data_IF_510154921800
#
_entry.id   IF_510154921800
#
_cell.length_a   1.000
_cell.length_b   1.000
_cell.length_c   1.000
_cell.angle_alpha   90.00
_cell.angle_beta   90.00
_cell.angle_gamma   90.00
#
_symmetry.space_group_name_H-M   'P 1'
#
loop_
_entity.id
_entity.type
_entity.pdbx_description
1 polymer ?
#
# COMPACT_ATOMS: atom_id res chain seq x y z
N UNK A 1 -19.41 5.90 -2.11
CA UNK A 1 -18.42 5.26 -2.67
C UNK A 1 -17.45 4.56 -1.10
N UNK A 2 -16.89 3.45 -1.12
CA UNK A 2 -16.18 3.48 0.24
C UNK A 2 -15.04 2.25 -0.50
N UNK A 3 -13.63 2.90 -0.24
CA UNK A 3 -12.53 2.08 -0.22
C UNK A 3 -12.04 1.17 0.90
N UNK A 4 -12.18 0.16 0.91
CA UNK A 4 -11.57 -0.43 1.83
C UNK A 4 -10.08 -0.82 1.78
N UNK A 5 -9.10 -0.62 2.52
CA UNK A 5 -7.94 -1.45 2.28
C UNK A 5 -7.37 -2.78 3.58
N UNK A 6 -7.31 -3.92 3.01
CA UNK A 6 -7.20 -5.21 3.93
C UNK A 6 -5.88 -5.61 3.81
N UNK A 7 -4.65 -6.00 4.54
CA UNK A 7 -3.86 -7.26 4.51
C UNK A 7 -4.68 -8.55 4.33
N UNK A 8 -4.17 -9.20 3.21
CA UNK A 8 -4.58 -11.00 3.24
C UNK A 8 -3.23 -11.63 4.19
N UNK A 9 -2.19 -11.05 4.44
CA UNK A 9 -1.24 -11.60 4.98
C UNK A 9 -0.59 -10.90 5.94
N UNK A 10 0.04 -11.40 7.05
CA UNK A 10 1.06 -10.31 7.83
C UNK A 10 2.03 -9.92 7.43
N UNK A 11 2.33 -8.58 7.42
CA UNK A 11 3.19 -7.77 6.79
C UNK A 11 4.98 -8.20 7.38
N UNK A 12 5.62 -8.59 6.38
CA UNK A 12 7.00 -8.94 6.92
C UNK A 12 8.17 -7.55 7.13
N UNK A 13 8.80 -7.93 8.13
CA UNK A 13 9.26 -6.95 8.54
C UNK A 13 10.91 -6.78 8.70
N UNK A 14 12.00 -6.65 8.14
CA UNK A 14 13.49 -6.93 8.03
C UNK A 14 14.17 -6.02 8.52
N UNK A 15 14.71 -6.72 9.81
CA UNK A 15 15.53 -5.23 10.61
C UNK A 15 17.32 -5.81 10.51
N UNK A 16 17.59 -4.71 9.87
CA UNK A 16 19.02 -4.70 9.30
C UNK A 16 19.77 -4.06 10.33
N UNK A 17 21.12 -3.93 9.61
CA UNK A 17 21.93 -3.18 10.47
C UNK A 17 22.02 -1.68 10.50
N UNK A 18 21.57 -1.13 9.07
CA UNK A 18 21.66 -0.46 8.43
C UNK A 18 19.62 0.53 8.14
N UNK A 19 19.02 -0.13 8.03
CA UNK A 19 17.98 -0.03 8.01
C UNK A 19 16.89 -1.03 8.15
N UNK A 20 15.51 -0.88 8.36
CA UNK A 20 14.23 -1.66 8.49
C UNK A 20 13.60 -2.04 7.50
N UNK A 21 13.47 -3.30 6.61
CA UNK A 21 13.17 -3.23 5.56
C UNK A 21 11.20 -3.33 5.74
N UNK A 22 10.30 -3.05 5.03
CA UNK A 22 8.59 -3.67 5.53
C UNK A 22 8.34 -4.32 3.91
N UNK A 23 7.60 -5.52 4.03
CA UNK A 23 6.84 -5.74 2.87
C UNK A 23 5.63 -5.98 3.15
N UNK A 24 4.72 -5.50 2.67
CA UNK A 24 3.13 -5.48 2.52
C UNK A 24 2.40 -6.06 1.33
N UNK A 25 1.69 -6.88 1.42
CA UNK A 25 0.61 -7.65 0.40
C UNK A 25 -0.85 -7.15 1.28
N UNK A 26 -1.60 -5.89 0.38
CA UNK A 26 -2.93 -5.49 0.66
C UNK A 26 -3.91 -5.81 -0.79
N UNK A 27 -5.17 -5.65 -0.38
CA UNK A 27 -6.25 -5.92 -1.07
C UNK A 27 -7.24 -4.91 -0.63
N UNK A 28 -7.06 -3.79 -2.16
CA UNK A 28 -7.81 -2.35 -1.80
C UNK A 28 -9.57 -3.53 -2.90
N UNK A 29 -10.35 -3.53 -1.84
CA UNK A 29 -11.64 -3.55 -2.11
C UNK A 29 -12.57 -1.81 -2.50
N UNK A 30 -13.22 -2.29 -3.80
CA UNK A 30 -13.96 -0.78 -3.90
C UNK A 30 -15.13 -1.08 -4.48
N UNK A 31 -16.00 -0.27 -2.86
CA UNK A 31 -17.48 -0.34 -2.91
C UNK A 31 -18.39 0.81 -3.29
N UNK A 32 -19.53 0.73 -3.43
CA UNK A 32 -20.64 1.53 -4.11
C UNK A 32 -21.70 1.62 -3.07
N UNK A 33 -22.47 2.44 -2.90
CA UNK A 33 -23.37 2.62 -1.72
C UNK A 33 -24.42 2.30 -3.05
N UNK A 34 -25.61 1.48 -2.84
CA UNK A 34 -26.68 1.46 -3.42
C UNK A 34 -27.77 0.83 -2.74
N UNK A 35 -29.15 2.06 -2.82
CA UNK A 35 -30.25 1.27 -1.86
C UNK A 35 -30.04 1.27 -0.07
N UNK A 36 -28.75 1.42 0.26
CA UNK A 36 -28.57 1.49 1.18
C UNK A 36 -27.41 0.37 1.78
N UNK A 37 -27.20 0.05 0.83
CA UNK A 37 -26.32 -1.55 0.96
C UNK A 37 -24.98 -1.24 0.55
N UNK A 38 -24.04 -1.85 0.88
CA UNK A 38 -22.27 -1.70 0.07
C UNK A 38 -21.92 -3.00 -0.45
N UNK A 39 -21.62 -2.63 -1.94
CA UNK A 39 -21.46 -3.62 -2.66
C UNK A 39 -20.43 -3.04 -3.16
N UNK A 40 -18.96 -4.28 -3.31
CA UNK A 40 -18.00 -4.52 -4.11
C UNK A 40 -18.09 -4.58 -5.05
N UNK A 41 -17.63 -4.02 -5.91
CA UNK A 41 -17.67 -4.03 -7.34
C UNK A 41 -16.59 -4.20 -8.06
N UNK A 42 -14.92 -3.66 -7.36
CA UNK A 42 -13.91 -4.09 -8.01
C UNK A 42 -12.72 -4.11 -6.83
N UNK A 43 -11.70 -4.93 -6.52
CA UNK A 43 -10.87 -5.41 -6.41
C UNK A 43 -9.69 -5.53 -6.64
N UNK A 44 -8.55 -4.81 -6.02
CA UNK A 44 -7.28 -4.58 -6.79
C UNK A 44 -6.27 -4.87 -5.58
N UNK A 45 -5.11 -5.86 -5.72
CA UNK A 45 -4.10 -6.06 -5.18
C UNK A 45 -3.40 -5.18 -5.26
N UNK A 46 -2.07 -5.31 -4.25
CA UNK A 46 -1.31 -4.16 -4.22
C UNK A 46 0.13 -4.88 -3.45
N UNK A 47 1.07 -4.91 -4.08
CA UNK A 47 2.41 -5.41 -3.25
C UNK A 47 3.48 -4.20 -2.91
N UNK A 48 3.55 -3.62 -1.69
CA UNK A 48 4.58 -2.54 -1.56
C UNK A 48 5.73 -3.35 -1.03
N UNK A 49 6.92 -2.62 -1.27
CA UNK A 49 8.02 -2.66 -0.80
C UNK A 49 8.13 -1.40 0.39
N UNK A 50 8.57 -1.09 1.62
CA UNK A 50 8.68 0.17 1.60
C UNK A 50 10.57 0.01 2.50
N UNK A 51 11.25 1.39 3.10
CA UNK A 51 12.10 1.25 3.96
C UNK A 51 11.77 2.15 5.47
N UNK A 52 12.06 1.83 6.45
CA UNK A 52 11.70 2.41 7.86
C UNK A 52 12.71 3.05 8.64
N UNK A 53 12.88 4.42 8.83
CA UNK A 53 13.71 4.76 9.83
C UNK A 53 12.94 5.03 11.29
N UNK A 54 13.56 4.81 12.69
CA UNK A 54 12.84 4.69 13.98
C UNK A 54 13.82 5.68 14.87
N UNK A 55 13.35 6.10 15.47
CA UNK A 55 13.91 8.03 16.02
C UNK A 55 13.07 7.33 17.77
N UNK A 56 13.40 8.07 18.74
CA UNK A 56 12.96 7.79 19.86
C UNK A 56 13.13 9.06 20.53
N UNK A 57 12.21 10.26 20.35
CA UNK A 57 11.42 11.20 20.70
C UNK A 57 11.15 11.56 22.53
N UNK A 58 11.78 12.00 23.08
CA UNK A 58 11.37 11.83 24.59
C UNK A 58 11.09 10.60 24.77
N UNK A 59 10.01 9.85 25.49
CA UNK A 59 8.76 9.01 25.70
C UNK A 59 8.46 8.32 24.59
N UNK A 60 8.65 9.35 23.48
CA UNK A 60 8.15 8.23 22.47
C UNK A 60 8.52 7.65 21.21
N UNK A 61 8.08 7.15 20.29
CA UNK A 61 8.82 6.19 19.33
C UNK A 61 8.37 7.01 18.06
N UNK A 62 9.10 8.01 17.56
CA UNK A 62 8.82 8.25 15.80
C UNK A 62 9.68 7.43 14.84
N UNK A 63 9.15 7.28 13.67
CA UNK A 63 9.89 6.62 12.66
C UNK A 63 9.14 7.85 11.29
N UNK A 64 10.03 7.24 10.31
CA UNK A 64 9.67 7.75 8.86
C UNK A 64 9.98 6.21 8.01
N UNK A 65 8.95 6.02 7.19
CA UNK A 65 8.41 4.94 6.06
C UNK A 65 8.91 5.99 4.86
N UNK A 66 9.41 5.27 3.99
CA UNK A 66 9.67 4.82 2.27
C UNK A 66 9.49 4.04 1.57
N UNK A 67 8.57 4.66 0.43
CA UNK A 67 8.06 3.73 -0.33
C UNK A 67 9.39 3.58 -1.16
N UNK A 68 9.40 2.06 -1.50
CA UNK A 68 10.37 1.20 -2.05
C UNK A 68 10.18 1.21 -3.51
N UNK A 69 9.05 0.57 -3.61
CA UNK A 69 7.99 -0.36 -4.48
C UNK A 69 6.65 -0.67 -4.39
N UNK A 70 5.97 0.03 -5.33
CA UNK A 70 4.52 -0.29 -5.44
C UNK A 70 4.09 -0.86 -6.71
N UNK A 71 3.63 -1.94 -6.94
CA UNK A 71 2.90 -2.57 -8.18
C UNK A 71 1.53 -2.69 -7.79
N UNK A 72 0.59 -2.72 -8.47
CA UNK A 72 -0.93 -2.86 -8.40
C UNK A 72 -1.60 -3.99 -9.42
N UNK A 73 -2.15 -4.97 -9.24
CA UNK A 73 -2.97 -5.32 -10.34
C UNK A 73 -4.42 -5.86 -10.03
N UNK A 74 -5.33 -6.01 -11.22
CA UNK A 74 -6.82 -6.03 -10.82
C UNK A 74 -6.96 -7.90 -10.43
N UNK A 75 -7.18 -7.67 -9.19
CA UNK A 75 -8.14 -9.17 -9.16
C UNK A 75 -9.48 -10.09 -9.65
N UNK A 76 -10.07 -8.69 -9.68
CA UNK A 76 -11.38 -8.63 -10.55
C UNK A 76 -12.14 -7.60 -10.65
N UNK A 77 -12.84 -7.51 -11.36
CA UNK A 77 -13.98 -5.80 -11.47
C UNK A 77 -15.36 -6.57 -12.08
N UNK A 78 -16.21 -5.78 -11.28
CA UNK A 78 -17.56 -6.46 -12.10
C UNK A 78 -18.16 -5.13 -12.69
N UNK A 79 -17.17 -4.24 -12.60
CA UNK A 79 -17.71 -3.08 -13.59
C UNK A 79 -16.83 -2.84 -14.93
N UNK A 80 -15.99 -4.05 -15.80
CA UNK A 80 -15.39 -4.13 -16.20
C UNK A 80 -14.01 -4.02 -16.13
N UNK A 81 -12.92 -3.46 -17.20
CA UNK A 81 -11.75 -3.63 -17.31
C UNK A 81 -11.10 -2.27 -16.76
N UNK A 82 -10.83 -2.22 -15.41
CA UNK A 82 -9.71 -0.68 -14.82
C UNK A 82 -8.54 -0.70 -15.28
N UNK A 83 -8.59 0.63 -15.37
CA UNK A 83 -6.91 0.65 -16.06
C UNK A 83 -5.97 1.18 -15.13
N UNK A 84 -5.25 -0.19 -14.29
CA UNK A 84 -4.47 0.06 -13.06
C UNK A 84 -3.25 0.73 -12.99
N UNK A 85 -3.12 1.22 -14.61
CA UNK A 85 -1.52 1.69 -14.29
C UNK A 85 -1.74 3.36 -14.66
N UNK A 86 -2.79 3.52 -14.22
CA UNK A 86 -3.31 4.70 -13.73
C UNK A 86 -3.02 5.27 -12.12
N UNK A 87 -3.09 4.41 -11.40
CA UNK A 87 -2.39 4.51 -9.91
C UNK A 87 -1.45 4.04 -9.64
N UNK A 88 -0.83 3.32 -10.86
CA UNK A 88 0.76 2.28 -10.56
C UNK A 88 1.83 3.91 -11.11
N UNK A 89 2.01 4.91 -10.44
CA UNK A 89 2.97 5.95 -10.11
C UNK A 89 4.38 5.38 -9.86
N UNK A 90 5.23 5.45 -10.81
CA UNK A 90 6.77 5.42 -10.64
C UNK A 90 6.88 5.96 -9.50
N UNK A 91 7.39 5.40 -8.73
CA UNK A 91 8.31 6.13 -7.38
C UNK A 91 9.50 6.37 -8.30
N UNK A 92 9.78 7.83 -8.59
CA UNK A 92 11.11 8.34 -9.13
C UNK A 92 11.99 8.53 -7.17
N UNK A 93 12.36 7.89 -6.51
CA UNK A 93 12.83 8.56 -5.60
C UNK A 93 13.91 9.74 -5.83
N UNK A 94 14.12 11.07 -4.88
CA UNK A 94 14.93 11.93 -5.03
C UNK A 94 15.88 11.26 -4.86
N UNK A 95 17.09 11.23 -5.72
CA UNK A 95 18.26 11.17 -5.37
C UNK A 95 18.81 12.89 -4.90
N UNK A 96 18.71 12.78 -3.32
CA UNK A 96 19.54 13.48 -2.58
C UNK A 96 21.22 12.94 -2.49
N UNK A 97 21.44 13.47 -3.87
CA UNK A 97 23.10 13.28 -3.29
C UNK A 97 23.46 14.44 -2.26
N UNK A 98 24.22 13.72 -1.33
CA UNK A 98 24.84 14.83 0.08
C UNK A 98 26.14 14.93 -1.22
#
# INVERSE_FOLDING_TARGET
>A
MQINVSTSFPPVIQVGYQDIGATVSVDITINVLEGGETIPVACISVDISASCSVEILGNNTAGRITLQNFSAYLKWSKIGKLRIHLIQVPFQGSQHVS
#
